data_IF_003384137690
#
_entry.id   IF_003384137690
#
_cell.length_a   1.000
_cell.length_b   1.000
_cell.length_c   1.000
_cell.angle_alpha   90.00
_cell.angle_beta   90.00
_cell.angle_gamma   90.00
#
_symmetry.space_group_name_H-M   'P 1'
#
loop_
_entity.id
_entity.type
_entity.pdbx_description
1 polymer ?
#
# COMPACT_ATOMS: atom_id res chain seq x y z
N UNK A 1 -10.52 -0.13 -19.31
CA UNK A 1 -9.01 0.02 -20.15
C UNK A 1 -9.11 1.31 -21.29
N UNK A 2 -10.17 2.10 -21.14
CA UNK A 2 -10.04 3.36 -22.16
C UNK A 2 -9.17 4.47 -21.94
N UNK A 3 -8.34 4.53 -20.70
CA UNK A 3 -7.76 5.41 -20.25
C UNK A 3 -6.31 4.97 -20.70
N UNK A 4 -5.88 3.69 -20.55
CA UNK A 4 -4.75 3.42 -20.65
C UNK A 4 -4.43 3.14 -22.66
N UNK A 5 -5.44 2.80 -23.52
CA UNK A 5 -5.04 3.09 -25.14
C UNK A 5 -5.00 4.42 -25.27
N UNK A 6 -5.83 5.55 -24.49
CA UNK A 6 -5.41 6.85 -24.90
C UNK A 6 -4.26 7.02 -24.54
N UNK A 7 -3.66 6.58 -23.54
CA UNK A 7 -2.54 7.33 -23.45
C UNK A 7 -1.46 6.75 -24.25
N UNK A 8 -1.42 5.28 -24.49
CA UNK A 8 -0.44 5.01 -25.78
C UNK A 8 -1.03 5.44 -27.02
N UNK A 9 -1.80 5.36 -27.26
CA UNK A 9 -2.53 6.55 -28.82
C UNK A 9 -1.74 8.00 -28.61
N UNK A 10 -1.88 8.72 -27.46
CA UNK A 10 -1.04 10.00 -27.39
C UNK A 10 0.46 10.40 -27.32
N UNK A 11 1.29 9.03 -26.80
CA UNK A 11 2.10 8.41 -26.76
C UNK A 11 2.92 8.37 -27.96
N UNK A 12 2.17 7.41 -28.93
CA UNK A 12 2.68 7.54 -30.28
C UNK A 12 1.67 7.86 -31.43
N UNK A 13 0.87 9.01 -30.79
CA UNK A 13 0.68 10.18 -31.94
C UNK A 13 1.74 11.66 -32.14
N UNK A 14 2.65 11.13 -30.72
CA UNK A 14 3.89 12.15 -30.31
C UNK A 14 4.78 11.71 -31.48
N UNK A 15 4.77 10.09 -31.74
CA UNK A 15 6.11 10.11 -32.44
C UNK A 15 6.77 9.10 -32.00
N UNK A 16 6.39 8.78 -30.35
CA UNK A 16 7.50 8.15 -29.80
C UNK A 16 6.57 6.64 -29.36
N UNK A 17 8.11 5.76 -29.79
CA UNK A 17 7.34 4.43 -29.35
C UNK A 17 8.12 3.62 -28.28
N UNK A 18 7.24 3.53 -26.72
CA UNK A 18 7.39 2.86 -25.90
C UNK A 18 8.70 1.51 -25.76
N UNK A 19 9.68 0.93 -25.13
CA UNK A 19 10.39 0.06 -25.42
C UNK A 19 9.73 -1.36 -24.83
N UNK A 20 9.36 -0.69 -23.89
CA UNK A 20 8.45 -1.60 -23.06
C UNK A 20 7.05 -1.43 -22.50
N UNK A 21 6.21 -1.54 -22.50
CA UNK A 21 4.86 -1.40 -21.73
C UNK A 21 4.85 -2.45 -20.31
N UNK A 22 4.61 -1.58 -19.35
CA UNK A 22 4.77 -2.71 -17.99
C UNK A 22 3.59 -2.09 -17.43
N UNK A 23 3.20 -2.73 -16.36
CA UNK A 23 1.95 -2.38 -15.02
C UNK A 23 2.41 -2.65 -13.86
N UNK A 24 1.87 -1.42 -12.99
CA UNK A 24 2.42 -1.65 -11.64
C UNK A 24 1.81 -3.36 -11.11
N UNK A 25 0.80 -3.36 -11.19
CA UNK A 25 0.20 -4.04 -10.89
C UNK A 25 1.22 -5.79 -11.09
N UNK A 26 1.86 -5.88 -12.24
CA UNK A 26 2.95 -6.93 -12.23
C UNK A 26 3.85 -7.14 -11.25
N UNK A 27 3.97 -6.02 -10.42
CA UNK A 27 4.98 -5.99 -9.36
C UNK A 27 4.34 -6.23 -8.11
N UNK A 28 2.97 -6.69 -8.00
CA UNK A 28 2.27 -6.32 -6.34
C UNK A 28 2.88 -7.58 -5.70
N UNK A 29 3.14 -8.80 -6.12
CA UNK A 29 3.69 -9.91 -5.35
C UNK A 29 5.69 -9.56 -5.46
N UNK A 30 6.34 -8.83 -5.73
CA UNK A 30 7.54 -8.57 -5.24
C UNK A 30 6.96 -7.13 -4.27
N UNK A 31 6.10 -6.21 -4.27
CA UNK A 31 5.81 -5.04 -3.31
C UNK A 31 5.41 -6.09 -1.99
N UNK A 32 4.19 -6.74 -2.04
CA UNK A 32 4.22 -7.73 -0.90
C UNK A 32 5.72 -8.21 -0.27
N UNK A 33 6.21 -8.33 -1.05
CA UNK A 33 7.48 -9.53 -0.24
C UNK A 33 8.46 -8.54 0.17
N UNK A 34 8.20 -7.20 -0.28
CA UNK A 34 9.16 -6.16 0.43
C UNK A 34 8.66 -5.37 1.71
N UNK A 35 7.42 -5.33 1.56
CA UNK A 35 6.92 -5.26 3.01
C UNK A 35 6.75 -6.17 3.73
N UNK A 36 6.69 -6.91 3.80
CA UNK A 36 6.87 -8.10 4.63
C UNK A 36 8.51 -8.25 4.84
N UNK A 37 9.80 -7.66 4.02
CA UNK A 37 10.86 -7.47 4.41
C UNK A 37 11.04 -5.88 5.43
N UNK A 38 10.16 -5.52 5.17
CA UNK A 38 10.42 -3.88 5.82
C UNK A 38 9.78 -4.48 7.10
N UNK A 39 8.65 -5.05 7.65
CA UNK A 39 8.24 -5.30 8.86
C UNK A 39 9.23 -5.70 9.06
N UNK A 40 9.95 -7.26 8.66
CA UNK A 40 10.98 -7.87 9.76
C UNK A 40 12.32 -7.50 10.17
N UNK A 41 12.41 -6.06 9.32
CA UNK A 41 13.37 -5.43 9.78
C UNK A 41 12.88 -3.98 10.78
N UNK A 42 12.09 -4.36 11.15
CA UNK A 42 11.22 -3.33 12.47
C UNK A 42 11.06 -2.24 11.91
N UNK A 43 10.63 -2.13 10.20
CA UNK A 43 11.14 -0.82 9.75
C UNK A 43 9.50 -0.32 9.13
N UNK A 44 8.59 -1.31 9.49
CA UNK A 44 6.76 -0.82 8.95
C UNK A 44 6.34 -1.74 9.70
N UNK A 45 4.94 -1.17 10.37
CA UNK A 45 4.36 -1.98 11.44
C UNK A 45 2.86 -2.13 10.66
N UNK A 46 1.50 -3.10 11.14
CA UNK A 46 0.44 -2.91 10.95
C UNK A 46 -0.11 -1.64 12.21
N UNK A 47 -1.50 -0.76 11.49
CA UNK A 47 -1.56 0.02 12.12
C UNK A 47 -3.44 0.22 11.84
N UNK A 48 -4.21 -0.15 13.34
CA UNK A 48 -5.90 0.04 13.45
C UNK A 48 -6.33 1.48 13.79
N UNK A 49 -5.89 2.50 13.58
CA UNK A 49 -6.17 3.97 13.73
C UNK A 49 -6.90 4.30 12.86
N UNK A 50 -8.09 4.65 12.96
CA UNK A 50 -9.01 5.25 12.01
C UNK A 50 -8.34 6.00 11.25
N UNK A 51 -8.81 6.85 10.41
CA UNK A 51 -8.28 7.53 9.52
C UNK A 51 -9.04 8.99 10.04
N UNK A 52 -9.77 9.35 10.97
CA UNK A 52 -10.48 10.60 11.88
C UNK A 52 -9.38 10.49 13.20
N UNK A 53 -8.65 9.21 13.45
CA UNK A 53 -7.97 9.73 14.42
C UNK A 53 -6.81 10.23 14.07
N UNK A 54 -6.20 10.14 12.71
CA UNK A 54 -5.39 11.13 12.08
C UNK A 54 -5.41 11.80 11.91
N UNK A 55 -6.73 12.91 11.16
CA UNK A 55 -6.83 13.95 10.58
C UNK A 55 -6.85 14.89 11.71
N UNK A 56 -5.95 15.44 11.05
CA UNK A 56 -5.02 16.66 11.95
C UNK A 56 -4.08 17.33 11.64
N UNK A 57 -3.43 18.73 12.54
CA UNK A 57 -2.76 19.39 11.74
C UNK A 57 -1.67 18.53 12.60
N UNK A 58 -1.30 17.93 13.62
CA UNK A 58 -0.42 17.23 14.47
C UNK A 58 -1.11 15.79 15.47
N UNK A 59 -1.48 14.87 14.44
CA UNK A 59 -1.82 13.67 14.94
C UNK A 59 -0.84 13.30 16.10
N UNK A 60 -0.94 12.54 16.99
CA UNK A 60 -0.66 11.71 18.13
C UNK A 60 -0.15 10.46 17.30
N UNK A 61 1.41 10.07 17.76
CA UNK A 61 2.00 9.04 17.04
C UNK A 61 1.25 7.31 17.57
N UNK A 62 1.15 6.59 16.53
CA UNK A 62 0.61 5.13 16.66
C UNK A 62 0.34 5.00 17.57
N UNK A 63 -0.20 4.11 18.31
CA UNK A 63 -0.34 3.65 19.85
C UNK A 63 0.48 2.03 19.34
N UNK A 64 0.45 1.55 17.86
CA UNK A 64 0.83 0.54 17.60
C UNK A 64 2.28 0.74 16.60
N UNK A 65 2.83 1.83 16.53
CA UNK A 65 4.29 1.51 16.40
C UNK A 65 5.05 0.54 17.16
N UNK A 66 5.12 0.56 18.75
CA UNK A 66 5.73 -0.22 18.68
C UNK A 66 5.69 -1.95 19.12
N UNK A 67 4.78 -2.19 18.63
CA UNK A 67 4.62 -3.80 18.84
C UNK A 67 5.41 -4.71 17.93
N UNK A 68 5.34 -5.70 18.31
CA UNK A 68 5.94 -6.97 18.07
C UNK A 68 5.76 -6.76 16.87
N UNK A 69 7.13 -7.59 15.79
CA UNK A 69 7.46 -7.91 14.33
C UNK A 69 6.43 -9.26 14.29
N UNK A 70 6.45 -9.43 14.86
CA UNK A 70 5.61 -11.09 14.43
C UNK A 70 4.55 -10.72 14.40
N UNK A 71 4.04 -10.06 15.38
CA UNK A 71 2.53 -9.60 15.37
C UNK A 71 2.00 -9.17 14.17
N UNK A 72 2.67 -7.58 13.79
CA UNK A 72 2.40 -7.25 12.83
C UNK A 72 2.60 -8.20 11.37
N UNK A 73 3.87 -9.05 10.96
CA UNK A 73 3.33 -9.89 9.91
C UNK A 73 1.78 -10.83 9.92
N UNK A 74 1.81 -11.34 11.32
CA UNK A 74 0.46 -12.04 10.98
C UNK A 74 -0.82 -11.02 10.65
N UNK A 75 -0.71 -9.92 11.00
CA UNK A 75 -1.36 -8.91 11.24
C UNK A 75 -1.98 -8.43 9.55
N UNK A 76 -0.49 -8.64 9.07
CA UNK A 76 -0.34 -7.96 7.63
C UNK A 76 -0.64 -9.00 6.41
N UNK A 77 -0.49 -10.48 6.63
CA UNK A 77 -1.33 -12.17 6.41
C UNK A 77 -2.53 -11.50 6.52
N UNK A 78 -3.20 -11.35 7.67
CA UNK A 78 -4.59 -11.83 7.76
C UNK A 78 -5.17 -10.10 7.13
N UNK A 79 -4.57 -9.41 6.63
CA UNK A 79 -5.17 -7.88 5.81
C UNK A 79 -5.02 -8.54 4.50
N UNK A 80 -4.28 -9.59 4.07
CA UNK A 80 -3.88 -10.07 2.77
C UNK A 80 -5.09 -11.22 2.71
N UNK A 81 -5.34 -12.23 3.67
CA UNK A 81 -6.69 -12.51 3.28
C UNK A 81 -7.87 -12.24 3.43
N UNK A 82 -8.17 -10.63 3.35
CA UNK A 82 -9.63 -10.38 4.07
C UNK A 82 -10.03 -10.64 5.30
N UNK A 83 -9.61 -10.65 6.20
CA UNK A 83 -10.08 -10.72 7.89
C UNK A 83 -10.41 -9.19 8.20
N UNK A 84 -10.29 -8.16 7.67
CA UNK A 84 -10.24 -6.92 8.18
C UNK A 84 -11.10 -6.18 6.99
N UNK A 85 -12.00 -5.25 7.45
CA UNK A 85 -12.79 -3.91 6.74
C UNK A 85 -12.17 -3.09 6.04
N UNK A 86 -12.58 -2.29 4.94
CA UNK A 86 -11.60 -1.35 4.60
C UNK A 86 -11.43 -0.81 5.63
N UNK A 87 -10.83 -0.06 5.56
CA UNK A 87 -9.96 1.26 6.26
C UNK A 87 -9.61 0.98 8.35
N UNK A 88 -10.39 -0.29 8.69
CA UNK A 88 -9.99 -0.76 9.59
C UNK A 88 -8.29 -0.95 9.99
N UNK A 89 -7.71 -1.64 9.06
CA UNK A 89 -6.04 -1.73 9.21
C UNK A 89 -5.45 -1.37 8.16
N UNK A 90 -4.04 -0.58 8.37
CA UNK A 90 -3.05 0.03 7.37
C UNK A 90 -2.02 -1.04 7.96
N UNK A 91 -0.58 -0.84 6.69
CA UNK A 91 0.64 -0.83 6.83
C UNK A 91 1.13 0.57 7.19
N UNK A 92 1.70 1.06 8.02
CA UNK A 92 2.70 1.91 7.61
C UNK A 92 4.28 1.80 7.80
N UNK A 93 4.78 2.63 7.31
CA UNK A 93 6.35 2.92 7.59
C UNK A 93 6.81 3.25 8.31
N UNK A 94 8.18 2.91 9.42
CA UNK A 94 8.34 3.66 10.59
C UNK A 94 9.75 4.87 10.30
N UNK A 95 8.78 5.98 9.12
CA UNK A 95 9.87 6.80 8.86
C UNK A 95 9.47 8.17 8.87
N UNK A 96 9.56 9.18 9.29
CA UNK A 96 9.87 10.93 9.12
C UNK A 96 9.88 11.17 7.83
N UNK A 97 9.06 11.88 6.94
CA UNK A 97 9.21 12.35 5.90
C UNK A 97 9.69 13.90 6.50
N UNK A 98 10.63 14.19 5.37
CA UNK A 98 11.29 15.63 5.28
C UNK A 98 10.01 17.19 5.27
N UNK A 99 8.96 16.85 5.14
CA UNK A 99 7.91 17.35 5.33
C UNK A 99 7.26 17.49 6.75
N UNK A 100 7.82 16.39 7.75
CA UNK A 100 7.66 16.46 9.23
C UNK A 100 6.34 15.19 9.18
N UNK A 101 5.92 14.45 8.53
CA UNK A 101 4.80 13.69 8.07
C UNK A 101 5.27 12.38 8.30
N UNK A 102 4.92 12.02 10.03
CA UNK A 102 5.29 10.58 10.64
C UNK A 102 4.28 9.81 10.05
N UNK A 103 5.04 8.20 9.79
CA UNK A 103 4.75 6.89 9.29
C UNK A 103 3.70 6.75 8.00
N UNK A 104 4.35 7.27 7.09
CA UNK A 104 3.01 7.25 6.05
C UNK A 104 2.75 5.70 5.13
N UNK A 105 1.71 5.55 4.77
CA UNK A 105 0.51 4.48 5.30
C UNK A 105 1.06 4.08 3.62
N UNK A 106 1.73 2.65 3.43
CA UNK A 106 2.53 1.78 2.79
C UNK A 106 0.95 0.97 1.88
N UNK A 107 0.16 0.50 2.31
CA UNK A 107 -1.03 -0.49 2.34
C UNK A 107 -2.36 0.09 2.96
N UNK A 108 -3.39 -0.39 2.19
CA UNK A 108 -4.35 -0.26 2.58
C UNK A 108 -5.57 -1.06 2.32
N UNK A 109 -6.34 -1.83 3.35
CA UNK A 109 -7.42 -3.00 2.62
C UNK A 109 -8.39 -1.86 1.47
N UNK A 110 -8.61 -2.76 0.44
CA UNK A 110 -9.40 -2.08 -0.62
C UNK A 110 -10.49 -3.47 -0.93
N UNK A 111 -11.64 -3.52 -0.82
CA UNK A 111 -12.34 -4.86 -1.44
C UNK A 111 -12.94 -4.29 -3.20
N UNK A 112 -12.04 -4.03 -3.89
CA UNK A 112 -12.23 -3.48 -5.15
C UNK A 112 -11.21 -4.42 -5.93
N UNK A 113 -12.35 -5.30 -7.38
CA UNK A 113 -11.73 -5.84 -7.91
C UNK A 113 -10.75 -5.11 -9.10
N UNK A 114 -9.23 -5.25 -9.11
CA UNK A 114 -8.24 -4.59 -9.97
C UNK A 114 -8.68 -5.24 -11.89
N UNK A 115 -8.69 -4.22 -12.23
CA UNK A 115 -8.94 -4.84 -14.07
C UNK A 115 -8.32 -5.48 -14.24
N UNK A 116 -6.68 -5.95 -14.08
CA UNK A 116 -5.68 -6.82 -14.44
C UNK A 116 -5.59 -7.90 -13.53
N UNK A 117 -5.74 -7.73 -12.33
CA UNK A 117 -5.59 -8.99 -11.23
C UNK A 117 -6.48 -9.43 -10.63
N UNK A 118 -7.69 -9.00 -10.57
CA UNK A 118 -9.25 -9.32 -10.49
C UNK A 118 -9.35 -9.23 -8.94
N UNK A 119 -9.84 -10.39 -7.96
CA UNK A 119 -9.60 -10.35 -6.89
C UNK A 119 -8.57 -11.33 -6.23
N UNK A 120 -7.63 -10.98 -6.69
CA UNK A 120 -5.92 -11.52 -5.97
C UNK A 120 -5.87 -11.10 -5.10
N UNK A 121 -6.20 -9.59 -4.83
CA UNK A 121 -5.64 -8.47 -3.82
C UNK A 121 -6.78 -7.79 -3.27
N UNK A 122 -6.40 -7.57 -2.05
CA UNK A 122 -7.80 -6.51 -1.41
C UNK A 122 -7.04 -5.82 -0.32
N UNK A 123 -5.57 -5.85 -0.64
CA UNK A 123 -4.87 -4.77 0.11
C UNK A 123 -3.85 -3.67 -0.81
#
# INVERSE_FOLDING_TARGET
EKFFTGILDMVTWLGYKPYKITHSSDYFDKLYNMAVHLIKKDLAYVCHQKLEDIRGFNPPPSPYRTRPIQESLSLFKDMKNGKFDEGEATLRMKITLEEGKQDPVAYRIKYVAHHRTGDTWCI
#
